data_IF_667636426815
#
_entry.id   IF_667636426815
#
_cell.length_a   1.000
_cell.length_b   1.000
_cell.length_c   1.000
_cell.angle_alpha   90.00
_cell.angle_beta   90.00
_cell.angle_gamma   90.00
#
_symmetry.space_group_name_H-M   'P 1'
#
loop_
_entity.id
_entity.type
_entity.pdbx_description
1 polymer ?
#
# COMPACT_ATOMS: atom_id res chain seq x y z
N UNK A 1 5.05 -0.04 20.78
CA UNK A 1 4.60 0.80 20.56
C UNK A 1 3.93 0.08 19.57
N UNK A 2 2.68 0.41 19.29
CA UNK A 2 1.35 0.18 18.53
C UNK A 2 1.39 0.23 17.09
N UNK A 3 1.64 -0.07 16.29
CA UNK A 3 1.42 0.15 14.56
C UNK A 3 -0.03 0.58 14.61
N UNK A 4 0.19 1.23 13.77
CA UNK A 4 -1.27 2.26 12.94
C UNK A 4 -2.16 1.15 12.36
N UNK A 5 -3.43 0.82 13.23
CA UNK A 5 -4.13 0.45 12.70
C UNK A 5 -5.12 1.06 11.93
N UNK A 6 -4.93 2.11 11.29
CA UNK A 6 -5.69 2.92 10.18
C UNK A 6 -5.26 2.62 8.75
N UNK A 7 -6.38 2.46 8.16
CA UNK A 7 -5.69 2.30 6.89
C UNK A 7 -5.59 2.91 5.89
N UNK A 8 -4.81 3.72 4.93
CA UNK A 8 -4.43 4.32 3.81
C UNK A 8 -5.93 4.68 3.24
N UNK A 9 -6.42 5.92 3.25
CA UNK A 9 -7.00 6.35 2.10
C UNK A 9 -6.32 6.25 0.81
N UNK A 10 -7.06 6.36 -0.22
CA UNK A 10 -6.83 6.01 -2.01
C UNK A 10 -5.55 6.86 -2.03
N UNK A 11 -5.83 8.33 -1.96
CA UNK A 11 -4.71 9.50 -2.31
C UNK A 11 -3.22 9.27 -0.92
N UNK A 12 -3.27 8.45 0.23
CA UNK A 12 -2.20 8.01 0.54
C UNK A 12 -1.32 7.12 0.44
N UNK A 13 -2.39 5.73 -0.57
CA UNK A 13 -2.27 4.60 -1.17
C UNK A 13 -1.06 5.32 -1.88
N UNK A 14 -1.41 6.15 -3.21
CA UNK A 14 -0.94 6.73 -3.79
C UNK A 14 0.49 7.22 -3.62
N UNK A 15 0.62 8.08 -2.37
CA UNK A 15 2.16 8.53 -1.67
C UNK A 15 2.86 7.29 -1.50
N UNK A 16 1.78 6.16 -0.70
CA UNK A 16 2.67 5.27 -0.32
C UNK A 16 3.64 4.48 -1.30
N UNK A 17 2.93 4.44 -2.45
CA UNK A 17 3.25 3.63 -4.00
C UNK A 17 4.50 4.14 -4.56
N UNK A 18 4.58 5.28 -4.27
CA UNK A 18 6.00 6.03 -4.82
C UNK A 18 7.11 5.92 -3.42
N UNK A 19 6.82 5.79 -2.38
CA UNK A 19 7.95 5.95 -1.05
C UNK A 19 8.19 4.21 -1.48
N UNK A 20 7.26 3.12 -1.80
CA UNK A 20 7.83 1.76 -1.92
C UNK A 20 8.79 2.07 -3.75
N UNK A 21 8.19 2.24 -4.32
CA UNK A 21 8.90 2.57 -5.44
C UNK A 21 10.33 3.26 -5.64
N UNK A 22 10.62 4.37 -5.22
CA UNK A 22 11.54 5.23 -5.40
C UNK A 22 12.50 5.07 -3.94
N UNK A 23 11.67 4.68 -2.91
CA UNK A 23 12.60 4.95 -1.46
C UNK A 23 12.29 5.78 -0.54
N UNK A 24 13.54 6.39 0.29
CA UNK A 24 13.66 7.50 0.97
C UNK A 24 13.21 8.74 -0.19
N UNK A 25 12.24 9.94 0.47
CA UNK A 25 12.23 11.04 -0.62
C UNK A 25 11.77 12.02 0.32
N UNK A 26 11.63 13.15 -0.55
CA UNK A 26 10.85 14.38 0.17
C UNK A 26 9.60 14.47 -0.59
N UNK A 27 8.92 15.48 0.67
CA UNK A 27 7.60 16.27 -0.14
C UNK A 27 7.70 16.29 -1.33
N UNK A 28 8.65 17.45 -2.06
CA UNK A 28 8.57 17.46 -3.34
C UNK A 28 8.82 16.77 -4.51
N UNK A 29 9.70 15.73 -4.25
CA UNK A 29 10.11 14.30 -4.95
C UNK A 29 8.63 13.72 -5.13
N UNK A 30 8.27 12.70 -3.87
CA UNK A 30 6.64 13.14 -3.90
C UNK A 30 5.99 13.47 -4.75
N UNK A 31 5.71 14.64 -4.73
CA UNK A 31 4.50 15.31 -5.42
C UNK A 31 5.11 15.71 -6.87
N UNK A 32 6.25 15.83 -7.05
CA UNK A 32 6.81 15.15 -8.95
C UNK A 32 6.42 13.94 -9.28
N UNK A 33 6.96 12.85 -8.81
CA UNK A 33 6.50 11.50 -9.16
C UNK A 33 5.13 11.83 -9.38
N UNK A 34 4.49 12.08 -8.34
CA UNK A 34 2.17 11.71 -8.53
C UNK A 34 2.32 12.98 -9.80
N UNK A 35 3.06 13.71 -10.64
CA UNK A 35 2.73 14.86 -11.55
C UNK A 35 2.25 15.83 -10.80
N UNK A 36 2.02 15.78 -9.39
CA UNK A 36 1.18 17.23 -8.70
C UNK A 36 1.88 18.48 -8.25
N UNK A 37 3.34 18.58 -9.17
CA UNK A 37 4.55 19.77 -8.51
C UNK A 37 3.41 21.14 -7.87
N UNK A 38 1.89 20.94 -8.83
CA UNK A 38 1.39 22.62 -8.51
C UNK A 38 0.13 21.82 -7.78
N UNK A 39 0.26 21.20 -6.83
CA UNK A 39 -0.26 20.91 -5.99
C UNK A 39 0.89 19.92 -3.92
N UNK A 40 1.70 21.05 -4.41
CA UNK A 40 2.62 20.44 -3.54
C UNK A 40 2.05 20.59 -2.00
N UNK A 41 1.71 21.94 -2.12
CA UNK A 41 0.53 22.02 -0.41
C UNK A 41 -0.53 20.92 -0.06
N UNK A 42 -0.78 20.75 -1.07
CA UNK A 42 -2.00 19.25 -0.62
C UNK A 42 -1.30 18.22 -0.52
N UNK A 43 -0.08 17.78 -1.21
CA UNK A 43 0.89 16.48 -0.68
C UNK A 43 1.65 16.98 0.47
N UNK A 44 2.19 17.90 0.69
CA UNK A 44 2.57 18.14 2.69
C UNK A 44 1.46 17.89 2.75
N UNK A 45 0.33 18.22 3.06
CA UNK A 45 -0.48 17.84 3.90
C UNK A 45 -0.83 16.51 4.63
N UNK A 46 -1.12 16.05 3.36
CA UNK A 46 -1.38 14.75 3.28
C UNK A 46 0.11 13.58 3.70
N UNK A 47 1.17 14.37 3.46
CA UNK A 47 2.62 13.65 4.16
C UNK A 47 2.35 13.64 5.78
N UNK A 48 1.78 14.97 5.81
CA UNK A 48 1.73 15.47 7.38
C UNK A 48 1.16 14.35 8.10
N UNK A 49 -0.49 14.80 7.55
CA UNK A 49 -1.71 13.58 7.86
C UNK A 49 -1.01 11.95 8.31
N UNK A 50 -0.57 11.28 7.64
CA UNK A 50 0.18 10.09 7.16
C UNK A 50 1.15 10.19 8.19
N UNK A 51 2.03 11.23 8.65
CA UNK A 51 2.74 11.23 9.62
C UNK A 51 2.38 11.04 11.22
N UNK A 52 1.24 11.86 11.34
CA UNK A 52 0.67 11.75 12.92
C UNK A 52 -0.10 10.04 12.94
N UNK A 53 -0.26 9.77 11.23
CA UNK A 53 -1.49 8.25 11.41
C UNK A 53 -0.49 7.08 11.77
N UNK A 54 1.17 7.14 11.34
CA UNK A 54 2.09 6.06 11.28
C UNK A 54 1.83 5.48 10.20
N UNK A 55 1.75 6.21 9.43
CA UNK A 55 2.06 5.38 8.11
C UNK A 55 3.09 5.63 7.11
N UNK A 56 4.05 6.57 7.22
CA UNK A 56 5.27 6.87 7.30
C UNK A 56 5.88 7.67 8.46
N UNK A 57 7.27 7.30 7.97
CA UNK A 57 8.00 8.11 9.29
C UNK A 57 8.71 9.42 8.55
N UNK A 58 9.04 10.66 9.33
CA UNK A 58 9.69 11.35 8.64
C UNK A 58 11.11 11.49 9.63
N UNK A 59 12.04 12.02 8.89
CA UNK A 59 13.55 11.85 9.34
C UNK A 59 13.65 13.43 8.94
N UNK A 60 13.71 14.10 9.95
CA UNK A 60 13.96 15.70 10.44
C UNK A 60 15.57 16.25 10.62
N UNK A 61 16.33 14.67 10.28
CA UNK A 61 18.14 15.67 10.26
C UNK A 61 18.50 16.66 9.92
N UNK A 62 18.33 16.39 8.39
CA UNK A 62 18.87 17.89 7.31
C UNK A 62 17.26 18.63 7.70
N UNK A 63 17.74 19.93 6.99
CA UNK A 63 16.90 20.83 6.55
C UNK A 63 15.66 20.04 5.72
N UNK A 64 15.49 19.63 4.77
CA UNK A 64 14.53 19.35 4.48
C UNK A 64 14.63 17.54 4.57
N UNK A 65 13.14 17.55 5.29
CA UNK A 65 12.58 16.31 5.58
C UNK A 65 12.61 14.95 4.55
N UNK A 66 13.35 14.38 4.92
CA UNK A 66 13.16 12.45 4.09
C UNK A 66 11.91 12.24 4.52
N UNK A 67 10.89 11.33 4.06
CA UNK A 67 9.87 10.21 4.27
C UNK A 67 10.46 9.43 4.10
N UNK A 68 10.11 7.90 4.76
CA UNK A 68 9.87 7.07 4.37
C UNK A 68 8.90 5.94 4.48
N UNK A 69 8.17 5.20 3.84
CA UNK A 69 6.84 4.22 4.86
C UNK A 69 7.15 3.69 5.66
N UNK A 70 6.08 3.62 6.55
CA UNK A 70 6.32 2.40 8.15
C UNK A 70 6.48 1.32 7.88
N UNK A 71 5.53 0.46 6.86
CA UNK A 71 5.36 -0.50 6.23
C UNK A 71 5.47 -0.86 5.07
N UNK A 72 5.63 -2.13 4.70
CA UNK A 72 6.40 -2.34 3.58
C UNK A 72 5.03 -2.72 2.42
N UNK A 73 5.13 -2.92 1.22
CA UNK A 73 4.23 -2.67 0.59
C UNK A 73 3.21 -4.07 0.71
N UNK A 74 3.76 -5.40 0.89
CA UNK A 74 2.99 -6.25 1.16
C UNK A 74 2.39 -6.44 2.16
N UNK A 75 3.16 -5.83 3.69
CA UNK A 75 2.32 -5.80 4.46
C UNK A 75 1.13 -4.89 4.41
N UNK A 76 1.04 -3.36 3.87
CA UNK A 76 0.15 -2.29 3.45
C UNK A 76 -1.05 -3.72 3.21
N UNK A 77 -0.76 -4.00 2.11
CA UNK A 77 -1.54 -5.42 0.95
C UNK A 77 -2.27 -6.21 1.71
N UNK A 78 -1.44 -6.68 2.71
CA UNK A 78 -2.13 -7.85 3.45
C UNK A 78 -3.18 -7.19 4.06
N UNK A 79 -3.06 -5.90 5.17
CA UNK A 79 -3.97 -5.47 5.39
C UNK A 79 -5.21 -4.65 4.93
N UNK A 80 -4.80 -4.56 3.67
CA UNK A 80 -6.22 -3.86 3.54
C UNK A 80 -7.11 -5.08 2.48
N UNK A 81 -6.44 -6.23 1.96
CA UNK A 81 -6.89 -7.57 1.94
C UNK A 81 -7.90 -7.66 2.94
N UNK A 82 -7.27 -8.21 3.86
CA UNK A 82 -8.00 -9.03 5.18
C UNK A 82 -9.14 -8.18 5.51
N UNK A 83 -9.09 -6.87 5.70
CA UNK A 83 -9.99 -5.96 5.71
C UNK A 83 -11.20 -6.10 4.70
N UNK A 84 -11.28 -5.59 3.35
CA UNK A 84 -11.56 -6.32 2.41
C UNK A 84 -12.94 -7.46 2.65
N UNK A 85 -11.83 -8.30 2.95
CA UNK A 85 -12.08 -9.92 3.78
C UNK A 85 -13.43 -9.83 4.31
N UNK A 86 -12.97 -9.05 5.39
CA UNK A 86 -14.34 -9.09 6.49
C UNK A 86 -15.15 -8.47 6.04
N UNK A 87 -15.34 -6.94 5.35
CA UNK A 87 -16.02 -5.91 5.20
C UNK A 87 -17.11 -6.35 4.21
N UNK A 88 -16.72 -7.15 3.08
CA UNK A 88 -17.18 -7.49 1.65
C UNK A 88 -17.47 -8.73 1.10
N UNK A 89 -16.77 -9.74 1.74
CA UNK A 89 -16.67 -11.33 1.22
C UNK A 89 -16.69 -12.01 2.45
N UNK A 90 -17.26 -11.53 3.44
CA UNK A 90 -17.53 -12.22 5.23
C UNK A 90 -16.76 -13.01 5.16
N UNK A 91 -15.11 -12.93 4.95
CA UNK A 91 -13.91 -13.99 5.24
C UNK A 91 -13.81 -14.55 3.89
N UNK A 92 -14.28 -14.81 2.62
CA UNK A 92 -14.41 -15.82 1.66
C UNK A 92 -13.33 -15.70 0.70
N UNK A 93 -12.10 -16.13 0.75
CA UNK A 93 -11.20 -15.85 0.27
C UNK A 93 -10.90 -15.98 -1.16
N UNK A 94 -12.00 -17.06 -0.94
CA UNK A 94 -12.47 -18.09 -2.79
C UNK A 94 -13.18 -17.01 -3.05
N UNK A 95 -14.33 -16.46 -2.73
CA UNK A 95 -14.74 -15.04 -3.12
C UNK A 95 -14.24 -13.72 -3.62
N UNK A 96 -13.24 -13.87 -2.88
CA UNK A 96 -12.46 -12.60 -3.40
C UNK A 96 -11.78 -13.04 -4.56
N UNK A 97 -10.88 -14.06 -4.17
CA UNK A 97 -10.17 -14.28 -5.51
C UNK A 97 -10.72 -14.60 -7.08
N UNK A 98 -12.11 -14.84 -6.88
CA UNK A 98 -13.04 -15.41 -8.41
C UNK A 98 -13.08 -13.61 -8.71
N UNK A 99 -13.68 -12.77 -7.86
CA UNK A 99 -13.96 -11.44 -8.31
C UNK A 99 -12.74 -10.38 -8.69
N UNK A 100 -11.37 -10.97 -8.36
CA UNK A 100 -10.59 -10.65 -8.58
C UNK A 100 -9.96 -11.45 -9.83
N UNK A 101 -10.25 -12.02 -10.30
CA UNK A 101 -9.48 -13.01 -12.00
C UNK A 101 -10.74 -12.25 -12.34
N UNK A 102 -11.81 -12.10 -12.11
CA UNK A 102 -13.35 -11.43 -12.75
C UNK A 102 -13.10 -9.84 -13.73
N UNK A 103 -11.92 -9.47 -12.46
CA UNK A 103 -12.05 -8.17 -12.99
C UNK A 103 -10.84 -7.59 -13.74
N UNK A 104 -9.98 -8.71 -14.21
CA UNK A 104 -9.00 -7.86 -14.64
C UNK A 104 -8.40 -9.50 -15.74
N UNK A 105 -7.81 -8.97 -16.41
CA UNK A 105 -6.76 -9.99 -17.20
C UNK A 105 -5.63 -10.21 -16.48
N UNK A 106 -5.84 -11.79 -16.76
CA UNK A 106 -4.45 -12.10 -15.64
C UNK A 106 -3.41 -12.85 -16.78
N UNK A 107 -1.88 -12.77 -16.40
CA UNK A 107 -0.95 -13.11 -17.27
C UNK A 107 -1.10 -14.61 -16.68
N UNK A 108 -0.47 -15.63 -18.23
CA UNK A 108 -0.44 -17.01 -17.85
C UNK A 108 0.87 -17.11 -16.45
N UNK A 109 1.57 -16.55 -16.38
CA UNK A 109 2.46 -16.38 -15.64
C UNK A 109 2.27 -15.71 -14.25
N UNK A 110 1.43 -15.29 -14.01
CA UNK A 110 0.46 -14.76 -12.80
C UNK A 110 -0.71 -16.11 -12.44
N UNK A 111 -1.22 -16.49 -13.27
CA UNK A 111 -2.01 -17.88 -12.90
C UNK A 111 -1.22 -19.06 -12.50
N UNK A 112 0.24 -19.02 -13.14
CA UNK A 112 1.07 -20.40 -12.72
C UNK A 112 1.74 -19.90 -10.61
N UNK A 113 1.53 -18.72 -11.04
CA UNK A 113 1.74 -18.87 -9.21
C UNK A 113 0.79 -18.73 -8.26
N UNK A 114 -0.13 -18.19 -8.93
CA UNK A 114 -1.61 -18.25 -7.94
C UNK A 114 -1.57 -20.15 -7.59
N UNK A 115 -1.69 -21.02 -8.49
CA UNK A 115 -1.48 -22.63 -8.67
C UNK A 115 -0.67 -22.69 -7.73
N UNK A 116 0.52 -22.82 -7.82
CA UNK A 116 1.91 -22.84 -6.62
C UNK A 116 1.45 -22.46 -5.35
N UNK A 117 0.70 -20.93 -5.22
CA UNK A 117 0.24 -21.01 -3.58
C UNK A 117 -0.76 -21.93 -3.06
N UNK A 118 -1.78 -22.02 -4.39
CA UNK A 118 -3.03 -23.10 -3.70
C UNK A 118 -2.66 -23.98 -3.89
N UNK A 119 -1.73 -24.66 -4.42
CA UNK A 119 -0.79 -25.93 -4.21
C UNK A 119 -0.38 -26.12 -2.55
N UNK A 120 0.36 -25.37 -2.42
CA UNK A 120 0.99 -25.16 -0.93
C UNK A 120 0.41 -25.07 0.11
N UNK A 121 -1.28 -24.39 -0.32
CA UNK A 121 -1.97 -23.87 0.94
C UNK A 121 -2.07 -25.67 0.99
N UNK A 122 -2.77 -26.00 0.21
CA UNK A 122 -2.88 -27.66 0.30
C UNK A 122 -2.38 -28.65 0.83
N UNK A 123 -1.32 -28.58 0.45
CA UNK A 123 -0.08 -29.50 0.86
C UNK A 123 -0.01 -29.16 2.35
N UNK A 124 -0.07 -28.01 2.87
CA UNK A 124 0.44 -27.89 4.02
C UNK A 124 -1.07 -27.51 5.46
N UNK A 125 -1.35 -27.97 4.68
CA UNK A 125 -2.85 -28.08 5.63
C UNK A 125 -3.24 -29.33 6.65
#
# INVERSE_FOLDING_TARGET
>A
MKQSTRKPTNAEVGILRVLWSKGPSTVREVARAMGREAAYTTVLKLMQNMTDKGLVHRDESARTHIYVAASTQEQTQRQLVADLLERVFDGSAAQLMMQALAATKTSAKEIAEIRKLLDKQRGGA
#
